data_IF_392931666069
#
_entry.id   IF_392931666069
#
_cell.length_a   1.000
_cell.length_b   1.000
_cell.length_c   1.000
_cell.angle_alpha   90.00
_cell.angle_beta   90.00
_cell.angle_gamma   90.00
#
_symmetry.space_group_name_H-M   'P 1'
#
loop_
_entity.id
_entity.type
_entity.pdbx_description
1 polymer ?
#
# COMPACT_ATOMS: atom_id res chain seq x y z
N UNK A 1 -4.65 21.33 23.77
CA UNK A 1 -3.52 20.31 23.45
C UNK A 1 -2.82 20.87 22.42
N UNK A 2 -1.54 21.18 22.71
CA UNK A 2 -0.77 22.07 21.80
C UNK A 2 -0.23 20.92 20.59
N UNK A 3 -0.68 20.93 19.52
CA UNK A 3 0.12 20.41 18.41
C UNK A 3 1.00 19.64 18.02
N UNK A 4 1.19 19.21 18.11
CA UNK A 4 2.99 18.42 17.68
C UNK A 4 3.60 19.16 16.48
N UNK A 5 4.56 19.72 17.11
CA UNK A 5 4.91 20.59 16.15
C UNK A 5 5.63 20.07 14.68
N UNK A 6 4.97 19.85 13.22
CA UNK A 6 5.70 19.63 12.41
C UNK A 6 7.37 20.18 11.97
N UNK A 7 7.91 18.93 12.50
CA UNK A 7 9.43 19.27 11.89
C UNK A 7 9.73 19.95 10.82
N UNK A 8 10.67 21.30 11.47
CA UNK A 8 10.75 22.06 10.24
C UNK A 8 11.69 21.47 8.76
N UNK A 9 11.98 20.50 9.28
CA UNK A 9 13.09 19.55 7.97
C UNK A 9 12.66 17.83 8.13
N UNK A 10 12.54 17.42 7.28
CA UNK A 10 12.94 15.92 7.10
C UNK A 10 14.37 15.01 6.80
N UNK A 11 14.46 14.06 7.45
CA UNK A 11 16.07 14.34 7.03
C UNK A 11 15.68 12.40 6.67
N UNK A 12 16.04 12.48 5.02
CA UNK A 12 16.02 11.13 3.90
C UNK A 12 16.90 10.57 3.71
N UNK A 13 17.24 9.15 3.52
CA UNK A 13 18.07 8.35 2.93
C UNK A 13 18.24 9.03 1.66
N UNK A 14 19.70 9.00 1.08
CA UNK A 14 19.87 9.16 -0.40
C UNK A 14 20.96 7.40 -0.46
N UNK A 15 20.85 6.64 -1.44
CA UNK A 15 21.53 5.40 -1.40
C UNK A 15 22.09 5.75 -2.97
N UNK A 16 22.94 5.99 -3.62
CA UNK A 16 23.62 5.89 -4.59
C UNK A 16 24.12 4.49 -5.43
N UNK A 17 23.90 3.62 -5.96
CA UNK A 17 23.88 2.61 -6.19
C UNK A 17 24.09 2.27 -8.01
N UNK A 18 24.87 1.22 -8.19
CA UNK A 18 24.95 0.96 -10.03
C UNK A 18 23.63 0.35 -10.03
N UNK A 19 23.17 1.04 -11.36
CA UNK A 19 21.88 0.74 -11.85
C UNK A 19 21.35 -0.75 -12.14
N UNK A 20 22.11 -1.67 -11.84
CA UNK A 20 22.17 -3.41 -12.21
C UNK A 20 21.68 -3.50 -9.98
N UNK A 21 22.26 -3.13 -9.53
CA UNK A 21 21.79 -3.08 -8.10
C UNK A 21 20.78 -2.63 -7.47
N UNK A 22 20.21 -1.25 -8.43
CA UNK A 22 19.12 -0.09 -7.63
C UNK A 22 17.97 -0.89 -7.16
N UNK A 23 17.39 -2.31 -8.03
CA UNK A 23 16.16 -3.22 -7.74
C UNK A 23 16.26 -3.99 -6.53
N UNK A 24 17.64 -4.46 -6.30
CA UNK A 24 17.51 -5.67 -5.07
C UNK A 24 17.59 -4.48 -3.73
N UNK A 25 18.83 -3.56 -3.93
CA UNK A 25 18.63 -2.15 -2.41
C UNK A 25 17.36 -2.05 -2.48
N UNK A 26 16.58 -1.44 -3.41
CA UNK A 26 15.36 -1.02 -3.37
C UNK A 26 13.66 -2.06 -2.78
N UNK A 27 14.21 -3.16 -2.82
CA UNK A 27 13.38 -4.23 -2.25
C UNK A 27 13.80 -4.33 -0.68
N UNK A 28 15.45 -4.42 -0.72
CA UNK A 28 15.68 -4.38 0.77
C UNK A 28 15.49 -3.31 1.96
N UNK A 29 15.13 -2.22 0.84
CA UNK A 29 14.49 -0.74 1.51
C UNK A 29 13.16 -0.91 1.83
N UNK A 30 12.16 -1.41 1.17
CA UNK A 30 11.11 -1.79 1.46
C UNK A 30 10.86 -2.94 2.50
N UNK A 31 11.68 -4.11 2.90
CA UNK A 31 11.66 -4.77 4.07
C UNK A 31 12.22 -4.31 5.27
N UNK A 32 12.91 -2.90 5.51
CA UNK A 32 13.01 -2.27 6.21
C UNK A 32 11.92 -1.49 6.44
N UNK A 33 10.58 -1.47 5.77
CA UNK A 33 9.54 -0.82 6.42
C UNK A 33 9.17 1.24 5.91
N UNK A 34 9.99 1.21 4.69
CA UNK A 34 9.91 2.31 4.34
C UNK A 34 8.75 2.73 3.71
N UNK A 35 7.95 3.69 3.91
CA UNK A 35 6.37 3.93 2.75
C UNK A 35 6.58 4.38 1.71
N UNK A 36 7.83 4.69 1.27
CA UNK A 36 7.64 4.98 -0.23
C UNK A 36 9.71 4.87 -0.73
N UNK A 37 10.54 4.33 -2.05
CA UNK A 37 11.45 4.91 -2.76
C UNK A 37 11.36 5.38 -3.74
N UNK A 38 11.58 6.65 -3.49
CA UNK A 38 12.07 6.91 -4.89
C UNK A 38 13.46 6.81 -5.90
N UNK A 39 12.85 6.31 -7.17
CA UNK A 39 14.37 5.95 -8.01
C UNK A 39 14.23 7.27 -9.11
N UNK A 40 15.75 7.83 -9.02
CA UNK A 40 16.20 8.54 -10.19
C UNK A 40 17.15 8.35 -10.77
N UNK A 41 17.40 7.80 -12.04
CA UNK A 41 18.44 7.56 -13.24
C UNK A 41 19.50 8.85 -12.69
N UNK A 42 20.84 8.61 -12.76
CA UNK A 42 22.25 9.30 -12.70
C UNK A 42 22.90 8.90 -14.35
N UNK A 43 23.18 10.36 -14.61
CA UNK A 43 24.26 9.99 -15.95
C UNK A 43 25.50 9.14 -15.26
N UNK A 44 26.11 7.94 -16.08
CA UNK A 44 26.64 7.17 -15.62
C UNK A 44 26.98 6.14 -15.65
N UNK A 45 25.42 5.55 -15.31
CA UNK A 45 24.88 4.53 -14.84
C UNK A 45 24.71 4.00 -13.62
N UNK A 46 24.53 4.83 -13.02
CA UNK A 46 23.85 4.75 -11.28
C UNK A 46 22.70 5.23 -11.27
N UNK A 47 22.34 4.57 -10.14
CA UNK A 47 20.57 5.26 -9.56
C UNK A 47 20.68 5.61 -8.23
N UNK A 48 20.26 7.07 -7.87
CA UNK A 48 19.75 7.30 -6.73
C UNK A 48 18.62 6.57 -6.22
N UNK A 49 18.79 6.17 -4.96
CA UNK A 49 17.39 5.80 -4.22
C UNK A 49 16.93 6.46 -3.07
N UNK A 50 15.87 7.19 -2.67
CA UNK A 50 15.39 8.08 -1.64
C UNK A 50 14.69 7.55 -0.99
N UNK A 51 14.48 7.37 0.20
CA UNK A 51 13.73 6.82 1.19
C UNK A 51 14.10 7.37 2.58
N UNK A 52 12.78 7.45 3.14
CA UNK A 52 12.48 7.90 4.44
C UNK A 52 12.34 6.42 5.86
N UNK A 53 13.88 6.44 6.02
CA UNK A 53 14.46 5.73 6.70
C UNK A 53 14.18 5.69 7.67
N UNK A 54 14.01 5.03 9.14
CA UNK A 54 14.12 4.90 10.53
C UNK A 54 15.42 4.98 11.17
N UNK A 55 16.03 5.89 11.77
CA UNK A 55 17.92 6.17 12.38
C UNK A 55 18.23 4.68 12.84
N UNK A 56 17.52 4.18 13.58
CA UNK A 56 17.72 2.64 14.31
C UNK A 56 18.38 1.64 13.04
N UNK A 57 17.58 2.63 11.79
CA UNK A 57 18.34 0.85 10.88
C UNK A 57 19.73 1.56 9.93
N UNK A 58 20.57 2.74 10.64
CA UNK A 58 21.83 3.63 9.82
C UNK A 58 22.57 2.46 9.72
N UNK A 59 23.22 1.86 10.29
CA UNK A 59 23.70 1.12 10.22
C UNK A 59 23.71 -0.47 9.43
N UNK A 60 22.58 -0.56 9.02
CA UNK A 60 21.87 -1.49 7.86
C UNK A 60 21.66 -0.98 6.89
N UNK A 61 21.66 0.46 6.57
CA UNK A 61 21.44 0.76 4.62
C UNK A 61 23.18 1.35 5.04
N UNK A 62 23.36 1.74 5.52
CA UNK A 62 25.19 1.66 4.98
C UNK A 62 25.90 0.25 4.57
N UNK A 63 25.55 -0.67 5.55
CA UNK A 63 25.66 -2.08 4.92
C UNK A 63 25.31 -2.29 3.45
N UNK A 64 24.09 -2.10 3.19
CA UNK A 64 23.05 -2.70 2.58
C UNK A 64 24.06 -2.03 0.92
N UNK A 65 23.87 -0.48 1.26
CA UNK A 65 24.85 0.28 -0.04
C UNK A 65 26.43 -0.65 -0.06
N UNK A 66 27.32 -0.12 0.78
CA UNK A 66 28.52 -1.09 0.68
C UNK A 66 28.62 -2.43 -0.16
N UNK A 67 27.62 -3.32 0.20
CA UNK A 67 27.23 -4.64 -0.31
C UNK A 67 27.00 -4.75 -1.81
N UNK A 68 26.86 -3.34 -2.67
CA UNK A 68 25.74 -3.93 -3.70
C UNK A 68 26.74 -2.07 -4.75
N UNK A 69 28.20 -2.21 -4.06
CA UNK A 69 28.83 -0.88 -4.67
C UNK A 69 28.29 0.45 -4.63
N UNK A 70 27.85 0.59 -3.82
CA UNK A 70 27.06 1.73 -3.43
C UNK A 70 27.45 2.91 -2.16
N UNK A 71 27.13 3.93 -2.39
CA UNK A 71 27.35 4.95 -0.96
C UNK A 71 25.44 5.42 -0.29
N UNK A 72 25.83 5.12 0.95
CA UNK A 72 24.90 5.57 1.52
C UNK A 72 24.73 7.13 2.13
N UNK A 73 24.07 8.36 2.30
CA UNK A 73 24.29 9.34 2.50
C UNK A 73 22.93 10.23 3.21
N UNK A 74 22.52 10.91 4.63
CA UNK A 74 21.82 11.04 4.74
C UNK A 74 21.35 12.61 4.96
N UNK A 75 20.40 13.04 3.89
CA UNK A 75 20.13 14.90 3.76
C UNK A 75 18.79 15.19 4.43
N UNK A 76 19.05 16.58 4.70
CA UNK A 76 18.08 17.20 5.04
C UNK A 76 17.32 17.99 4.38
N UNK A 77 16.19 17.78 4.34
CA UNK A 77 15.21 18.43 3.13
C UNK A 77 14.13 19.17 4.06
N UNK A 78 14.07 20.75 3.51
CA UNK A 78 13.01 21.38 3.79
C UNK A 78 11.16 20.75 4.04
N UNK A 79 10.29 20.64 4.87
CA UNK A 79 9.34 20.14 5.09
C UNK A 79 8.73 20.95 4.07
N UNK A 80 8.68 22.41 3.48
CA UNK A 80 8.45 22.60 2.13
C UNK A 80 8.88 21.85 0.69
N UNK A 81 10.06 21.12 0.50
CA UNK A 81 10.47 20.37 -0.83
C UNK A 81 9.93 19.18 -0.20
N UNK A 82 10.20 18.36 0.82
CA UNK A 82 9.22 17.23 1.04
C UNK A 82 7.45 17.04 0.44
N UNK A 83 7.16 18.24 0.84
CA UNK A 83 5.87 18.34 0.24
C UNK A 83 5.24 18.88 -1.28
N UNK A 84 6.66 19.00 -2.03
CA UNK A 84 6.13 19.22 -3.17
C UNK A 84 5.33 18.58 -4.30
N UNK A 85 5.52 17.07 -3.47
CA UNK A 85 4.59 16.30 -4.75
C UNK A 85 2.83 16.26 -4.13
N UNK A 86 2.44 17.31 -2.67
CA UNK A 86 1.44 17.18 -3.41
C UNK A 86 1.41 18.61 -4.14
N UNK A 87 1.56 19.49 -4.64
CA UNK A 87 1.66 20.03 -5.71
C UNK A 87 1.54 19.37 -7.03
N UNK A 88 2.15 18.10 -7.62
CA UNK A 88 2.31 17.40 -8.55
C UNK A 88 1.04 16.14 -8.17
N UNK A 89 0.37 16.19 -7.03
CA UNK A 89 -0.67 15.36 -7.13
C UNK A 89 -2.03 15.47 -8.20
N UNK A 90 -3.11 14.09 -8.58
CA UNK A 90 -3.22 14.67 -9.30
C UNK A 90 -4.62 13.08 -8.95
N UNK A 91 -5.75 13.59 -9.58
CA UNK A 91 -6.79 12.61 -9.58
C UNK A 91 -6.48 11.42 -10.74
N UNK A 92 -6.51 10.49 -9.58
CA UNK A 92 -6.51 8.86 -10.38
C UNK A 92 -7.58 8.75 -10.96
N UNK A 93 -7.57 7.70 -12.45
CA UNK A 93 -8.71 6.67 -12.33
C UNK A 93 -8.76 5.57 -12.16
N UNK A 94 -9.42 5.36 -11.56
CA UNK A 94 -9.77 3.46 -11.28
C UNK A 94 -10.29 2.43 -12.34
N UNK A 95 -11.81 2.97 -12.58
CA UNK A 95 -12.78 2.19 -13.30
C UNK A 95 -14.05 2.93 -13.67
N UNK A 96 -14.62 3.13 -14.57
CA UNK A 96 -16.13 3.35 -15.34
C UNK A 96 -15.91 4.92 -14.97
N UNK A 97 -16.78 5.22 -13.67
CA UNK A 97 -16.51 7.19 -13.49
C UNK A 97 -15.94 7.07 -12.08
N UNK A 98 -15.36 6.09 -11.41
CA UNK A 98 -14.82 6.28 -10.25
C UNK A 98 -13.39 7.15 -10.15
N UNK A 99 -12.99 7.72 -9.09
CA UNK A 99 -11.54 8.44 -9.11
C UNK A 99 -11.25 8.47 -7.49
N UNK A 100 -10.33 7.90 -7.32
CA UNK A 100 -8.98 8.56 -6.02
C UNK A 100 -9.01 9.88 -6.32
N UNK A 101 -9.24 10.72 -5.13
CA UNK A 101 -8.68 12.62 -5.17
C UNK A 101 -8.17 12.82 -4.08
N UNK A 102 -6.82 13.28 -3.84
CA UNK A 102 -6.07 13.58 -2.62
C UNK A 102 -7.23 14.94 -2.39
N UNK A 103 -7.39 14.99 -1.21
CA UNK A 103 -8.21 15.76 -0.58
C UNK A 103 -8.38 17.37 -0.87
N UNK A 104 -6.96 17.63 -0.93
CA UNK A 104 -6.60 19.18 -1.98
C UNK A 104 -6.64 19.46 -3.22
N UNK A 105 -7.35 18.43 -4.03
CA UNK A 105 -7.16 18.37 -5.33
C UNK A 105 -8.38 18.53 -5.85
N UNK A 106 -8.71 19.44 -6.70
CA UNK A 106 -10.34 19.58 -7.59
C UNK A 106 -10.55 17.98 -8.07
N UNK A 107 -12.17 17.54 -7.79
CA UNK A 107 -12.45 16.44 -7.87
C UNK A 107 -12.99 16.71 -9.83
N UNK A 108 -12.86 15.63 -10.60
CA UNK A 108 -13.37 15.57 -11.67
C UNK A 108 -15.02 15.11 -11.89
N UNK A 109 -15.80 15.23 -13.03
CA UNK A 109 -16.94 14.57 -12.49
C UNK A 109 -17.08 12.80 -12.44
N UNK A 110 -18.04 12.59 -11.45
CA UNK A 110 -18.13 11.17 -11.13
C UNK A 110 -18.26 10.91 -10.17
N UNK A 111 -17.97 9.38 -9.30
CA UNK A 111 -17.51 8.95 -8.17
C UNK A 111 -16.48 9.63 -7.45
N UNK A 112 -16.35 10.29 -6.43
CA UNK A 112 -14.85 10.85 -6.01
C UNK A 112 -14.96 10.18 -4.50
N UNK A 113 -13.62 9.52 -4.18
CA UNK A 113 -13.20 8.96 -2.90
C UNK A 113 -12.23 9.75 -2.59
N UNK A 114 -11.87 10.62 -2.08
CA UNK A 114 -11.40 11.76 -1.15
C UNK A 114 -10.16 11.06 -0.51
N UNK A 115 -8.93 11.52 -0.55
CA UNK A 115 -7.78 10.61 0.40
C UNK A 115 -7.06 11.13 0.36
N UNK A 116 -6.67 11.53 2.01
CA UNK A 116 -5.20 12.06 2.63
C UNK A 116 -4.59 10.94 3.10
N UNK A 117 -3.16 11.06 2.74
CA UNK A 117 -2.06 9.51 3.05
C UNK A 117 -1.50 10.11 4.02
N UNK A 118 -1.35 11.62 4.80
CA UNK A 118 -0.59 11.31 5.84
C UNK A 118 0.74 11.07 5.63
N UNK A 119 1.28 10.26 6.61
CA UNK A 119 2.92 9.78 6.32
C UNK A 119 2.64 7.97 6.54
N UNK A 120 1.52 7.72 5.61
CA UNK A 120 1.45 6.17 5.53
C UNK A 120 1.71 6.06 3.30
N UNK A 121 1.66 4.45 3.26
CA UNK A 121 1.63 4.32 2.04
C UNK A 121 0.12 4.24 1.81
N UNK A 122 -0.69 5.02 0.22
CA UNK A 122 -1.82 4.39 0.06
C UNK A 122 -2.35 5.83 -0.48
N UNK A 123 -1.75 7.23 -0.98
CA UNK A 123 -2.73 8.33 -1.93
C UNK A 123 -3.39 7.46 -3.20
N UNK A 124 -3.49 6.90 -3.38
CA UNK A 124 -4.01 6.09 -5.10
C UNK A 124 -3.89 6.33 -6.26
N UNK A 125 -2.96 6.73 -6.48
CA UNK A 125 -2.04 7.06 -7.64
C UNK A 125 -1.28 5.82 -8.39
N UNK A 126 -1.09 5.07 -7.09
CA UNK A 126 0.12 3.90 -7.44
C UNK A 126 -0.62 2.48 -8.35
N UNK A 127 -0.11 2.13 -9.27
CA UNK A 127 -0.84 1.13 -9.99
C UNK A 127 -1.17 -0.04 -9.08
N UNK A 128 -0.47 -0.17 -8.03
CA UNK A 128 -1.10 -1.86 -7.14
C UNK A 128 -2.30 -1.15 -7.05
N UNK A 129 -2.41 -0.24 -5.98
CA UNK A 129 -3.98 0.41 -5.12
C UNK A 129 -4.60 -0.02 -6.34
N UNK A 130 -4.52 1.06 -8.06
CA UNK A 130 -5.42 0.71 -8.98
C UNK A 130 -5.83 -0.74 -9.18
N UNK A 131 -4.99 -1.39 -9.55
CA UNK A 131 -5.12 -3.34 -9.59
C UNK A 131 -6.21 -3.49 -8.42
N UNK A 132 -5.68 -3.35 -7.02
CA UNK A 132 -6.55 -3.81 -5.99
C UNK A 132 -7.92 -3.36 -6.40
N UNK A 133 -7.88 -1.94 -5.91
CA UNK A 133 -9.32 -1.35 -5.96
C UNK A 133 -10.51 -1.90 -7.32
N UNK A 134 -10.06 -2.07 -8.76
CA UNK A 134 -10.53 -2.18 -9.53
C UNK A 134 -10.95 -3.99 -9.46
N UNK A 135 -10.40 -5.12 -8.56
CA UNK A 135 -10.38 -5.96 -9.17
C UNK A 135 -11.20 -6.58 -7.67
N UNK A 136 -11.00 -5.53 -6.40
CA UNK A 136 -12.05 -5.83 -5.29
C UNK A 136 -13.82 -5.14 -5.84
N UNK A 137 -13.62 -4.68 -6.71
CA UNK A 137 -15.29 -3.48 -6.98
C UNK A 137 -15.92 -4.91 -8.10
N UNK A 138 -14.90 -5.74 -8.58
CA UNK A 138 -15.65 -6.95 -9.27
C UNK A 138 -16.15 -7.87 -8.35
N UNK A 139 -15.88 -8.38 -7.22
CA UNK A 139 -16.10 -9.32 -6.30
C UNK A 139 -16.94 -8.43 -5.04
N UNK A 140 -16.54 -7.47 -4.33
CA UNK A 140 -17.08 -6.62 -2.88
C UNK A 140 -18.37 -6.71 -3.85
N UNK A 141 -19.71 -6.61 -2.52
CA UNK A 141 -21.27 -6.24 -2.88
C UNK A 141 -21.85 -5.85 -1.43
N UNK A 142 -22.39 -4.91 -1.65
CA UNK A 142 -23.41 -4.44 -0.37
C UNK A 142 -23.39 -5.59 0.63
N UNK A 143 -23.86 -5.54 1.97
CA UNK A 143 -23.63 -6.57 3.17
C UNK A 143 -22.24 -7.14 3.37
N UNK A 144 -21.46 -7.44 2.33
CA UNK A 144 -20.49 -7.61 2.56
C UNK A 144 -19.15 -7.77 3.85
N UNK A 145 -18.88 -8.47 4.58
CA UNK A 145 -17.61 -8.06 5.30
C UNK A 145 -16.23 -8.48 4.74
N UNK A 146 -15.13 -7.07 4.43
CA UNK A 146 -14.10 -7.47 4.36
C UNK A 146 -13.15 -6.78 5.06
N UNK A 147 -11.68 -7.94 4.91
CA UNK A 147 -10.51 -7.25 5.58
C UNK A 147 -9.60 -6.78 4.46
N UNK A 148 -9.34 -5.42 5.02
CA UNK A 148 -7.93 -4.65 4.02
C UNK A 148 -6.71 -4.64 4.86
N UNK A 149 -6.03 -5.83 4.64
CA UNK A 149 -4.47 -6.15 5.45
C UNK A 149 -3.26 -5.43 5.11
N UNK A 150 -2.84 -4.58 5.74
CA UNK A 150 -1.46 -3.59 5.28
C UNK A 150 -2.02 -2.84 4.36
N UNK A 151 -3.52 -1.51 5.59
CA UNK A 151 -4.00 -0.74 4.95
C UNK A 151 -3.73 0.58 4.47
N UNK A 152 -2.01 0.77 4.92
CA UNK A 152 -2.09 2.21 4.90
C UNK A 152 -3.14 2.95 5.17
N UNK A 153 -3.46 4.28 4.23
CA UNK A 153 -4.36 5.18 4.63
C UNK A 153 -5.59 4.81 4.67
N UNK A 154 -6.24 3.49 4.40
CA UNK A 154 -7.33 2.75 4.44
C UNK A 154 -7.55 3.29 2.92
N UNK A 155 -7.28 3.84 2.13
CA UNK A 155 -7.87 3.90 0.69
C UNK A 155 -8.90 3.06 0.00
N UNK A 156 -8.38 1.63 0.21
CA UNK A 156 -9.10 0.53 -0.17
C UNK A 156 -10.25 0.32 0.08
N UNK A 157 -10.77 0.19 1.96
CA UNK A 157 -11.79 0.17 2.56
C UNK A 157 -12.32 0.89 2.34
N UNK A 158 -11.82 2.28 2.38
CA UNK A 158 -12.80 3.39 2.16
C UNK A 158 -13.49 3.44 1.11
N UNK A 159 -12.59 3.13 -0.05
CA UNK A 159 -13.39 3.01 -1.48
C UNK A 159 -14.28 2.39 -1.51
N UNK A 160 -14.08 0.97 -1.03
CA UNK A 160 -15.12 -0.30 -0.50
C UNK A 160 -16.20 0.31 -0.40
N UNK A 161 -16.22 0.65 1.05
CA UNK A 161 -16.90 0.53 1.31
C UNK A 161 -18.03 2.06 1.01
N UNK A 162 -17.57 2.90 0.44
CA UNK A 162 -18.33 4.12 0.06
C UNK A 162 -18.64 3.98 -1.59
N UNK A 163 -18.41 2.98 -2.15
CA UNK A 163 -19.46 2.50 -3.65
C UNK A 163 -20.07 1.49 -3.26
N UNK A 164 -19.79 0.61 -2.45
CA UNK A 164 -20.72 -0.74 -2.39
C UNK A 164 -21.38 -0.68 -1.22
N UNK A 165 -20.91 -0.24 -0.08
CA UNK A 165 -22.27 -0.37 1.15
C UNK A 165 -21.43 -1.24 1.96
N UNK A 166 -20.27 -2.13 1.71
CA UNK A 166 -19.61 -3.06 2.80
C UNK A 166 -19.08 -2.66 4.01
N UNK A 167 -19.16 -3.39 4.74
CA UNK A 167 -17.67 -3.13 6.03
C UNK A 167 -17.06 -3.30 6.16
N UNK A 168 -15.83 -3.03 6.33
CA UNK A 168 -14.56 -2.77 6.48
C UNK A 168 -13.84 -2.99 7.71
N UNK A 169 -13.05 -3.93 7.75
CA UNK A 169 -11.71 -3.63 9.00
C UNK A 169 -10.64 -3.43 8.49
N UNK A 170 -9.43 -2.52 8.69
CA UNK A 170 -8.63 -2.18 8.67
C UNK A 170 -7.99 -2.51 9.73
N UNK A 171 -6.67 -3.38 9.01
CA UNK A 171 -5.10 -3.68 9.84
C UNK A 171 -3.99 -3.06 9.10
N UNK A 172 -2.58 -2.60 9.72
CA UNK A 172 -1.56 -1.90 9.22
C UNK A 172 -0.53 -2.08 10.35
N UNK A 173 0.67 -2.60 10.49
CA UNK A 173 1.52 -2.73 11.71
C UNK A 173 2.18 -1.10 11.88
N UNK A 174 1.67 0.16 10.64
CA UNK A 174 1.91 1.05 11.16
C UNK A 174 0.85 2.01 11.93
N UNK A 175 1.57 2.51 13.36
CA UNK A 175 0.52 2.77 13.97
C UNK A 175 0.10 4.22 13.94
N UNK A 176 1.03 4.80 13.04
CA UNK A 176 -0.13 6.14 12.40
C UNK A 176 -1.30 5.74 10.90
N UNK A 177 -1.35 4.49 10.38
CA UNK A 177 -2.38 3.87 9.87
C UNK A 177 -3.60 4.44 10.38
N UNK A 178 -3.59 4.12 11.65
CA UNK A 178 -5.14 4.14 12.46
C UNK A 178 -5.57 5.40 12.06
N UNK A 179 -4.90 6.57 12.74
CA UNK A 179 -5.43 7.99 12.23
C UNK A 179 -5.64 8.06 10.75
N UNK A 180 -4.78 7.71 10.21
CA UNK A 180 -5.30 8.23 8.51
C UNK A 180 -6.50 7.40 8.09
N UNK A 181 -6.81 6.23 8.55
CA UNK A 181 -8.00 5.21 7.97
C UNK A 181 -9.82 5.93 8.38
N UNK A 182 -9.58 6.54 10.12
CA UNK A 182 -10.12 7.15 10.51
C UNK A 182 -10.49 8.49 10.09
N UNK A 183 -9.35 8.89 9.24
CA UNK A 183 -9.78 10.24 9.24
C UNK A 183 -10.20 10.30 7.74
N UNK A 184 -10.15 9.14 6.70
CA UNK A 184 -10.37 8.95 5.74
C UNK A 184 -11.92 8.58 5.23
N UNK A 185 -11.97 7.76 6.41
CA UNK A 185 -13.72 7.53 6.83
C UNK A 185 -14.26 8.21 6.62
N UNK A 186 -14.13 9.31 8.05
CA UNK A 186 -14.68 10.76 7.95
C UNK A 186 -14.77 11.10 6.98
N UNK A 187 -14.00 11.52 6.10
CA UNK A 187 -13.76 12.42 4.78
C UNK A 187 -15.07 12.11 4.02
N UNK A 188 -15.00 10.85 3.56
CA UNK A 188 -15.76 9.79 2.75
C UNK A 188 -17.51 9.47 3.38
N UNK A 189 -17.22 10.05 4.71
CA UNK A 189 -19.15 9.60 5.11
C UNK A 189 -19.30 8.12 5.53
N UNK A 190 -18.14 6.97 5.65
CA UNK A 190 -18.49 5.69 6.27
C UNK A 190 -17.73 5.44 7.43
N UNK A 191 -17.45 6.07 8.53
CA UNK A 191 -17.24 6.11 9.79
C UNK A 191 -17.51 4.58 10.60
N UNK A 192 -18.88 4.70 9.77
CA UNK A 192 -20.05 3.58 10.77
C UNK A 192 -19.74 2.33 10.22
N UNK A 193 -19.04 2.13 8.99
CA UNK A 193 -18.72 0.61 8.39
C UNK A 193 -16.49 0.42 8.15
N UNK A 194 -16.62 1.41 8.10
CA UNK A 194 -14.91 1.04 8.34
C UNK A 194 -14.14 1.68 9.42
N UNK A 195 -13.85 0.15 10.17
CA UNK A 195 -12.90 0.12 11.74
C UNK A 195 -11.93 -0.07 11.40
N UNK A 196 -11.25 -0.09 12.77
CA UNK A 196 -9.88 -0.37 12.61
C UNK A 196 -9.62 -1.53 13.50
N UNK A 197 -8.89 -2.95 13.39
CA UNK A 197 -8.77 -3.62 14.32
C UNK A 197 -6.70 -3.77 14.88
N UNK A 198 -6.59 -4.21 15.72
CA UNK A 198 -5.42 -4.63 15.84
C UNK A 198 -4.47 -5.68 15.42
N UNK A 199 -5.33 -6.31 14.57
CA UNK A 199 -4.12 -7.61 13.89
C UNK A 199 -5.44 -8.95 13.65
N UNK A 200 -4.70 -9.66 13.36
CA UNK A 200 -5.42 -11.13 13.55
C UNK A 200 -4.97 -12.24 14.83
N UNK A 201 -6.69 -12.66 15.34
CA UNK A 201 -5.89 -13.39 16.63
C UNK A 201 -5.47 -14.80 16.08
N UNK A 202 -4.37 -15.15 16.86
CA UNK A 202 -4.19 -16.56 16.43
C UNK A 202 -5.34 -17.63 16.26
N UNK A 203 -5.75 -18.36 15.52
CA UNK A 203 -6.49 -19.20 15.36
C UNK A 203 -7.79 -18.60 14.79
N UNK A 204 -8.07 -17.56 14.29
CA UNK A 204 -9.21 -16.85 13.83
C UNK A 204 -9.72 -17.14 12.60
N UNK A 205 -10.57 -17.23 11.77
CA UNK A 205 -10.93 -18.20 11.10
C UNK A 205 -12.76 -17.89 10.39
N UNK A 206 -12.46 -17.64 9.28
CA UNK A 206 -13.37 -17.53 8.25
C UNK A 206 -14.83 -16.47 8.61
N UNK A 207 -14.15 -15.48 8.97
CA UNK A 207 -14.52 -13.99 9.38
C UNK A 207 -15.30 -13.04 8.06
N UNK A 208 -14.43 -13.34 7.23
CA UNK A 208 -14.28 -12.20 6.01
C UNK A 208 -15.23 -12.78 4.62
N UNK A 209 -15.85 -12.39 3.78
CA UNK A 209 -16.30 -12.94 2.57
C UNK A 209 -14.89 -12.07 1.48
N UNK A 210 -14.99 -11.09 1.52
CA UNK A 210 -13.06 -11.08 1.05
C UNK A 210 -12.28 -10.06 1.79
N UNK A 211 -11.07 -10.69 1.36
CA UNK A 211 -9.47 -10.04 2.02
C UNK A 211 -9.20 -9.47 1.09
N UNK A 212 -8.74 -7.88 1.35
CA UNK A 212 -7.51 -7.01 -0.03
C UNK A 212 -6.50 -7.02 0.86
N UNK A 213 -5.37 -7.38 0.44
CA UNK A 213 -4.40 -7.51 0.58
C UNK A 213 -3.18 -6.41 -0.33
N UNK A 214 -3.28 -4.96 -0.28
CA UNK A 214 -2.15 -4.10 -1.52
C UNK A 214 -0.81 -4.35 -0.70
N UNK A 215 0.26 -5.18 -0.69
CA UNK A 215 1.41 -5.32 0.21
C UNK A 215 2.87 -5.86 -0.57
N UNK A 216 3.83 -5.82 0.03
CA UNK A 216 5.01 -6.55 -0.77
C UNK A 216 5.02 -8.22 -0.94
N UNK A 217 4.91 -8.39 -1.99
CA UNK A 217 5.04 -10.02 -2.44
C UNK A 217 5.51 -11.54 -1.30
N UNK A 218 6.91 -10.87 -0.42
CA UNK A 218 7.51 -11.70 0.73
C UNK A 218 6.03 -11.74 1.77
N UNK A 219 6.06 -10.73 1.80
CA UNK A 219 4.82 -10.41 3.03
C UNK A 219 3.51 -11.16 2.88
N UNK A 220 3.20 -11.04 1.28
CA UNK A 220 1.88 -11.74 0.89
C UNK A 220 2.22 -13.47 1.08
N UNK A 221 3.12 -14.10 0.92
CA UNK A 221 3.74 -15.20 1.19
C UNK A 221 3.59 -15.21 2.17
N UNK A 222 4.15 -14.52 3.67
CA UNK A 222 4.55 -15.01 4.67
C UNK A 222 2.96 -15.41 5.10
N UNK A 223 2.13 -14.40 5.05
CA UNK A 223 0.72 -14.72 5.59
C UNK A 223 -0.15 -15.10 5.02
N UNK A 224 0.04 -15.60 4.58
CA UNK A 224 -0.67 -16.56 3.20
C UNK A 224 -2.15 -17.58 3.99
N UNK A 225 -1.46 -18.11 4.51
CA UNK A 225 -2.54 -18.96 5.62
C UNK A 225 -2.93 -18.46 6.62
N UNK A 226 -2.74 -17.25 7.21
CA UNK A 226 -3.88 -16.71 7.56
C UNK A 226 -4.68 -15.69 6.83
N UNK A 227 -4.43 -15.39 6.11
CA UNK A 227 -5.59 -14.70 5.07
C UNK A 227 -6.32 -15.77 4.30
N UNK A 228 -5.98 -16.50 4.02
CA UNK A 228 -6.86 -17.82 3.65
C UNK A 228 -7.40 -18.58 4.63
N UNK A 229 -7.35 -18.69 6.12
CA UNK A 229 -8.20 -19.21 6.88
C UNK A 229 -9.12 -17.98 7.49
N UNK A 230 -9.00 -16.89 7.33
CA UNK A 230 -10.22 -15.29 7.94
C UNK A 230 -10.96 -15.55 6.90
N UNK A 231 -10.54 -15.65 5.32
CA UNK A 231 -11.21 -15.66 4.46
C UNK A 231 -12.69 -16.69 4.33
N UNK A 232 -13.84 -16.83 4.36
CA UNK A 232 -15.06 -18.04 4.11
C UNK A 232 -14.71 -18.49 3.37
N UNK A 233 -15.26 -20.04 3.42
CA UNK A 233 -15.62 -20.59 2.23
C UNK A 233 -16.23 -20.40 1.35
N UNK A 234 -16.10 -20.37 -0.26
CA UNK A 234 -16.22 -19.20 -1.21
C UNK A 234 -16.19 -18.36 -1.30
N UNK A 235 -15.50 -17.12 -0.57
CA UNK A 235 -14.83 -16.14 -0.07
C UNK A 235 -13.68 -15.88 -1.26
N UNK A 236 -13.15 -14.85 -0.93
CA UNK A 236 -12.25 -14.07 -2.50
C UNK A 236 -11.01 -13.66 -1.61
N UNK A 237 -9.94 -13.77 -2.03
CA UNK A 237 -9.11 -12.85 -1.48
C UNK A 237 -7.90 -12.27 -2.78
N UNK A 238 -8.03 -10.80 -2.68
CA UNK A 238 -7.16 -9.99 -3.48
C UNK A 238 -6.09 -9.37 -3.60
N UNK A 239 -5.06 -9.78 -3.92
CA UNK A 239 -3.96 -9.56 -3.63
C UNK A 239 -3.15 -8.52 -4.69
N UNK A 240 -2.25 -7.23 -4.40
CA UNK A 240 -1.57 -6.71 -5.23
C UNK A 240 -0.44 -6.36 -4.90
N UNK A 241 0.62 -5.46 -4.73
CA UNK A 241 1.79 -4.90 -4.20
C UNK A 241 2.49 -5.71 -4.56
N UNK A 242 2.18 -6.71 -5.87
CA UNK A 242 3.51 -7.70 -6.28
C UNK A 242 3.52 -7.32 -8.11
N UNK A 243 5.11 -7.55 -8.18
CA UNK A 243 5.12 -7.46 -9.34
C UNK A 243 4.74 -9.00 -10.39
N UNK A 244 4.84 -8.87 -11.89
CA UNK A 244 4.34 -9.77 -12.59
C UNK A 244 5.13 -10.60 -12.51
N UNK A 245 6.46 -10.76 -12.17
CA UNK A 245 7.22 -11.95 -11.89
C UNK A 245 7.11 -12.94 -10.79
N UNK A 246 6.86 -12.12 -9.90
CA UNK A 246 6.64 -12.50 -8.73
C UNK A 246 5.07 -13.17 -8.51
N UNK A 247 3.85 -12.91 -9.39
CA UNK A 247 2.62 -13.82 -9.43
C UNK A 247 3.05 -15.17 -8.91
N UNK A 248 3.43 -15.77 -10.14
CA UNK A 248 3.41 -17.75 -9.42
C UNK A 248 3.97 -17.97 -8.15
N UNK A 249 5.36 -17.56 -7.94
CA UNK A 249 5.43 -17.56 -6.23
C UNK A 249 4.20 -17.14 -5.45
N UNK A 250 3.87 -15.98 -5.55
CA UNK A 250 2.61 -15.69 -4.54
C UNK A 250 1.43 -16.34 -4.37
N UNK A 251 0.83 -16.83 -5.68
CA UNK A 251 0.22 -18.17 -6.11
C UNK A 251 0.16 -18.86 -4.87
N UNK A 252 1.29 -19.56 -5.53
CA UNK A 252 1.92 -20.89 -4.70
C UNK A 252 2.16 -21.11 -3.44
N UNK A 253 1.66 -20.17 -2.85
CA UNK A 253 2.12 -19.35 -1.31
C UNK A 253 0.42 -19.86 -0.31
N UNK A 254 -0.73 -19.50 -1.87
CA UNK A 254 -2.11 -19.69 -1.43
C UNK A 254 -2.66 -21.13 -1.68
N UNK A 255 -2.41 -21.86 -0.95
CA UNK A 255 -2.78 -23.47 -0.87
C UNK A 255 -3.90 -23.32 -1.02
N UNK A 256 -4.54 -24.37 -2.06
CA UNK A 256 -6.10 -24.65 -2.22
C UNK A 256 -6.85 -23.69 -2.57
N UNK A 257 -6.39 -22.15 -2.92
CA UNK A 257 -7.12 -21.32 -3.65
C UNK A 257 -7.17 -21.37 -5.02
N UNK A 258 -8.26 -21.16 -5.89
CA UNK A 258 -7.94 -21.11 -7.01
C UNK A 258 -8.27 -19.41 -7.65
N UNK A 259 -6.78 -19.42 -8.80
CA UNK A 259 -7.00 -18.14 -9.49
C UNK A 259 -7.90 -17.79 -10.11
N UNK A 260 -8.79 -16.62 -9.84
CA UNK A 260 -9.95 -16.46 -10.90
C UNK A 260 -9.93 -15.35 -12.01
N UNK A 261 -8.51 -14.28 -11.46
CA UNK A 261 -8.64 -13.48 -12.15
C UNK A 261 -6.83 -13.19 -12.05
N UNK A 262 -6.18 -12.19 -12.97
CA UNK A 262 -5.23 -11.73 -13.03
C UNK A 262 -5.05 -10.55 -13.53
N UNK A 263 -4.45 -9.29 -13.66
CA UNK A 263 -4.59 -7.57 -13.81
C UNK A 263 -2.96 -7.58 -13.78
N UNK A 264 -2.60 -6.92 -14.69
CA UNK A 264 -1.47 -6.54 -14.90
C UNK A 264 -1.23 -4.93 -15.30
N UNK A 265 -0.21 -3.98 -14.86
CA UNK A 265 -0.22 -2.38 -15.07
C UNK A 265 0.60 -2.18 -15.06
N UNK A 266 1.69 -1.43 -15.63
CA UNK A 266 3.12 -1.37 -15.67
C UNK A 266 4.60 -2.01 -14.99
N UNK A 267 4.11 -3.30 -15.12
CA UNK A 267 4.89 -4.47 -14.27
C UNK A 267 4.35 -4.61 -13.31
N UNK A 268 3.43 -3.94 -12.42
CA UNK A 268 2.76 -4.18 -11.49
C UNK A 268 1.49 -5.98 -11.58
N UNK A 269 1.50 -6.47 -10.53
CA UNK A 269 -0.02 -7.12 -10.92
C UNK A 269 -0.77 -7.21 -9.61
N UNK A 270 -1.94 -7.76 -9.75
CA UNK A 270 -3.04 -8.32 -8.83
C UNK A 270 -3.33 -9.60 -9.40
N UNK A 271 -3.68 -10.36 -8.36
CA UNK A 271 -3.66 -11.78 -8.35
C UNK A 271 -5.58 -11.80 -7.73
N UNK A 272 -6.84 -12.70 -8.31
CA UNK A 272 -7.94 -12.89 -7.57
C UNK A 272 -7.75 -13.48 -7.23
N UNK A 273 -7.87 -14.63 -6.27
CA UNK A 273 -8.12 -16.14 -5.90
C UNK A 273 -9.46 -16.38 -5.09
N UNK A 274 -10.18 -17.84 -5.44
CA UNK A 274 -11.08 -17.80 -4.41
C UNK A 274 -11.13 -18.95 -3.45
N UNK A 275 -11.10 -18.71 -1.98
CA UNK A 275 -11.01 -19.80 -1.16
C UNK A 275 -12.34 -20.94 -1.43
N UNK A 276 -11.92 -22.43 -1.85
CA UNK A 276 -13.12 -23.26 -2.17
C UNK A 276 -13.79 -24.01 -0.92
#
# INVERSE_FOLDING_TARGET
>A
MTDPAVPAAWTILELEVPAGSAEIVSDALWGLGVAAVEETPMSGGSVVLRANVSPLHDETVVELARRHGGVAKWVTVPVSVADTWRAHARATHVAGDVWLVPEWVEAPEGRTIRVEPFDVFGMGNHPTTVLALSAALDVVRDGHTVLDMGCGSGVLAVALSALTGCACECHDIAPQARDAVEHNAALNGVSDRVKWREGLDPGERAGYDVVVANILAPVLCEIADALVAVTKPGGTVVLSGLREDQTERVAAAYTGCDITDQRLDGGWASLTLCRP
#
